data_IF_906609554977
#
_entry.id   IF_906609554977
#
_cell.length_a   1.000
_cell.length_b   1.000
_cell.length_c   1.000
_cell.angle_alpha   90.00
_cell.angle_beta   90.00
_cell.angle_gamma   90.00
#
_symmetry.space_group_name_H-M   'P 1'
#
loop_
_entity.id
_entity.type
_entity.pdbx_description
1 polymer ?
#
# COMPACT_ATOMS: atom_id res chain seq x y z
N UNK A 1 -8.86 15.69 -6.37
CA UNK A 1 -7.61 15.71 -5.49
C UNK A 1 -7.70 15.35 -4.29
N UNK A 2 -8.36 14.29 -3.45
CA UNK A 2 -8.62 13.96 -2.17
C UNK A 2 -7.20 13.29 -1.83
N UNK A 3 -6.85 14.43 -0.71
CA UNK A 3 -5.47 13.57 0.41
C UNK A 3 -5.66 12.48 0.20
N UNK A 4 -4.88 11.74 -0.12
CA UNK A 4 -5.06 10.12 0.31
C UNK A 4 -4.83 10.10 2.12
N UNK A 5 -6.45 9.91 2.46
CA UNK A 5 -6.25 9.98 3.75
C UNK A 5 -6.06 8.36 3.80
N UNK A 6 -5.49 8.20 5.65
CA UNK A 6 -5.30 6.52 5.98
C UNK A 6 -7.14 5.78 6.33
N UNK A 7 -6.84 4.45 5.95
CA UNK A 7 -7.79 4.07 5.87
C UNK A 7 -8.27 3.50 7.47
N UNK A 8 -9.37 3.16 7.60
CA UNK A 8 -9.93 2.82 9.12
C UNK A 8 -9.63 1.52 9.20
N UNK A 9 -9.15 1.44 10.05
CA UNK A 9 -8.69 -0.25 10.27
C UNK A 9 -10.09 -1.73 9.87
N UNK A 10 -11.33 -0.82 10.18
CA UNK A 10 -12.25 -1.44 10.52
C UNK A 10 -13.21 -1.98 8.45
N UNK A 11 -12.42 -0.94 7.89
CA UNK A 11 -12.27 -0.94 6.63
C UNK A 11 -11.64 -1.77 5.63
N UNK A 12 -10.43 -2.09 6.46
CA UNK A 12 -9.61 -3.19 6.03
C UNK A 12 -10.29 -4.57 5.27
N UNK A 13 -9.89 -5.05 4.47
CA UNK A 13 -10.48 -6.29 4.04
C UNK A 13 -9.49 -6.85 2.41
N UNK A 14 -9.68 -8.01 2.47
CA UNK A 14 -9.27 -8.63 1.20
C UNK A 14 -9.46 -7.68 -0.18
N UNK A 15 -8.93 -7.38 -1.34
CA UNK A 15 -9.12 -7.09 -2.77
C UNK A 15 -9.37 -5.23 -2.33
N UNK A 16 -9.60 -5.10 -1.32
CA UNK A 16 -9.57 -3.47 -1.73
C UNK A 16 -8.32 -2.74 -1.82
N UNK A 17 -9.08 -1.93 -2.86
CA UNK A 17 -7.69 -1.02 -3.69
C UNK A 17 -6.89 -0.07 -2.34
N UNK A 18 -6.17 -0.01 -2.73
CA UNK A 18 -4.91 0.81 -1.61
C UNK A 18 -4.12 1.62 -2.23
N UNK A 19 -3.45 3.07 -1.72
CA UNK A 19 -2.34 3.63 -1.84
C UNK A 19 -1.36 3.56 -0.25
N UNK A 20 -0.26 3.35 -1.02
CA UNK A 20 1.06 3.55 -0.08
C UNK A 20 0.94 4.90 0.10
N UNK A 21 1.15 5.63 1.53
CA UNK A 21 1.24 6.57 1.97
C UNK A 21 2.48 6.81 2.72
N UNK A 22 3.75 6.17 2.89
CA UNK A 22 4.46 6.11 3.34
C UNK A 22 5.84 6.89 2.39
N UNK A 23 7.14 6.99 3.08
CA UNK A 23 8.13 7.91 1.70
C UNK A 23 8.21 6.80 0.69
N UNK A 24 8.65 7.43 -0.29
CA UNK A 24 9.34 6.69 -1.25
C UNK A 24 10.51 5.22 -0.67
N UNK A 25 10.66 4.49 -1.29
CA UNK A 25 11.80 3.35 -1.13
C UNK A 25 11.69 2.11 -1.50
N UNK A 26 13.13 1.76 -2.39
CA UNK A 26 13.71 0.49 -2.22
C UNK A 26 13.82 -0.64 -1.55
N UNK A 27 13.16 -0.16 0.10
CA UNK A 27 13.20 -1.49 0.95
C UNK A 27 12.46 -2.76 0.91
N UNK A 28 13.16 -3.71 0.66
CA UNK A 28 12.44 -4.97 0.49
C UNK A 28 12.05 -4.96 -1.47
N UNK A 29 12.73 -4.30 -1.93
CA UNK A 29 12.52 -4.60 -3.22
C UNK A 29 13.80 -5.38 -3.72
N UNK A 30 14.25 -6.45 -4.00
CA UNK A 30 15.69 -7.33 -4.15
C UNK A 30 15.64 -7.88 -5.28
N UNK A 31 14.89 -8.30 -6.67
CA UNK A 31 15.09 -8.31 -8.21
C UNK A 31 15.25 -6.98 -9.12
N UNK A 32 16.50 -6.87 -9.40
CA UNK A 32 17.35 -5.90 -10.39
C UNK A 32 16.26 -5.79 -11.23
N UNK A 33 15.29 -6.74 -11.71
CA UNK A 33 14.39 -6.79 -13.10
C UNK A 33 13.29 -6.33 -12.84
N UNK A 34 12.74 -5.83 -11.54
CA UNK A 34 12.07 -5.22 -10.90
C UNK A 34 11.62 -3.73 -11.51
N UNK A 35 10.11 -3.47 -12.31
CA UNK A 35 9.73 -2.50 -12.73
C UNK A 35 7.99 -2.41 -12.43
N UNK A 36 8.15 -1.22 -11.23
CA UNK A 36 9.24 0.12 -11.32
C UNK A 36 10.26 -0.61 -9.84
N UNK A 37 11.42 -0.41 -9.65
CA UNK A 37 12.43 -0.45 -8.60
C UNK A 37 12.07 -0.02 -7.61
N UNK A 38 10.92 0.66 -7.03
CA UNK A 38 10.75 1.78 -6.14
C UNK A 38 8.83 1.54 -5.67
N UNK A 39 8.85 1.35 -4.35
CA UNK A 39 7.54 1.72 -3.83
C UNK A 39 7.69 3.52 -3.15
N UNK A 40 6.78 3.69 -4.50
CA UNK A 40 6.62 4.97 -4.40
C UNK A 40 5.59 5.73 -3.62
N UNK A 41 5.32 6.78 -2.89
CA UNK A 41 4.20 7.56 -2.49
C UNK A 41 2.91 7.55 -3.45
N UNK A 42 1.69 6.70 -3.22
CA UNK A 42 1.05 6.70 -4.10
C UNK A 42 0.62 5.40 -4.64
N UNK A 43 1.36 4.58 -4.54
CA UNK A 43 1.79 3.20 -5.06
C UNK A 43 0.34 2.68 -4.91
N UNK A 44 -0.40 1.96 -5.88
CA UNK A 44 -1.67 1.51 -5.92
C UNK A 44 -1.16 -0.04 -5.58
N UNK A 45 -2.08 -0.40 -4.85
CA UNK A 45 -2.11 -2.10 -4.66
C UNK A 45 -3.54 -2.95 -4.28
N UNK A 46 -3.64 -4.07 -3.79
CA UNK A 46 -4.36 -4.74 -3.40
C UNK A 46 -4.78 -5.44 -1.94
N UNK A 47 -5.22 -5.14 -1.08
CA UNK A 47 -4.78 -6.09 0.42
C UNK A 47 -5.18 -7.51 -0.51
N UNK A 48 -4.17 -8.29 -0.10
CA UNK A 48 -3.85 -9.55 -0.04
C UNK A 48 -4.26 -10.16 1.50
N UNK A 49 -4.03 -9.75 2.65
CA UNK A 49 -4.67 -10.34 3.65
C UNK A 49 -5.07 -8.83 4.61
N UNK A 50 -5.93 -9.07 5.46
CA UNK A 50 -6.56 -8.11 6.23
C UNK A 50 -5.99 -7.87 7.53
N UNK A 51 -5.17 -9.13 8.03
CA UNK A 51 -5.20 -9.82 8.88
C UNK A 51 -4.30 -8.02 9.95
N UNK A 52 -4.69 -7.64 10.74
CA UNK A 52 -4.16 -6.11 11.26
C UNK A 52 -3.03 -6.38 12.00
N UNK A 53 -2.41 -7.46 12.28
CA UNK A 53 -1.23 -7.72 12.44
C UNK A 53 -0.14 -7.82 11.49
N UNK A 54 -0.77 -7.93 10.54
CA UNK A 54 0.52 -8.59 9.48
C UNK A 54 -0.80 -8.01 8.24
N UNK A 55 -1.17 -6.82 7.59
CA UNK A 55 -1.81 -6.32 6.29
C UNK A 55 -0.15 -7.00 5.16
N UNK A 56 -0.96 -7.35 4.39
CA UNK A 56 -0.42 -7.64 3.11
C UNK A 56 -0.78 -7.04 1.59
N UNK A 57 -0.23 -6.72 1.29
CA UNK A 57 -0.84 -5.59 -0.24
C UNK A 57 -0.29 -5.95 -1.32
N UNK A 58 -0.85 -6.94 -2.11
CA UNK A 58 -0.23 -7.14 -3.79
C UNK A 58 0.23 -5.37 -4.41
N UNK A 59 0.86 -5.00 -4.36
CA UNK A 59 1.52 -3.91 -4.76
C UNK A 59 1.94 -3.85 -6.55
N UNK A 60 0.99 -2.98 -7.13
CA UNK A 60 1.74 -3.27 -8.69
C UNK A 60 3.15 -3.32 -9.56
N UNK A 61 3.01 -4.12 -9.86
CA UNK A 61 4.52 -4.24 -10.32
C UNK A 61 5.67 -5.12 -9.50
N UNK A 62 5.16 -5.21 -7.92
CA UNK A 62 6.08 -5.48 -6.85
C UNK A 62 5.51 -6.75 -6.21
N UNK A 63 4.69 -7.55 -7.01
CA UNK A 63 3.48 -8.29 -6.53
C UNK A 63 4.73 -9.75 -5.97
N UNK A 64 5.98 -9.57 -6.27
CA UNK A 64 6.80 -10.85 -6.11
C UNK A 64 8.02 -10.21 -5.01
N UNK A 65 7.52 -9.03 -4.65
CA UNK A 65 8.90 -8.56 -3.59
C UNK A 65 8.37 -8.74 -2.27
N UNK A 66 9.39 -9.04 -1.45
CA UNK A 66 9.58 -8.87 0.00
C UNK A 66 8.72 -7.34 0.33
N UNK A 67 8.54 -6.64 -0.22
CA UNK A 67 7.88 -5.10 0.18
C UNK A 67 6.15 -5.33 0.15
N UNK A 68 5.56 -6.58 -0.61
CA UNK A 68 4.20 -6.84 -0.49
C UNK A 68 3.62 -7.82 0.57
N UNK A 69 5.06 -8.20 1.09
CA UNK A 69 4.85 -9.26 1.82
C UNK A 69 4.77 -8.67 3.41
N UNK A 70 5.22 -7.31 3.52
CA UNK A 70 5.57 -6.87 5.01
C UNK A 70 4.38 -5.47 5.10
N UNK A 71 4.20 -4.80 4.01
CA UNK A 71 3.37 -3.55 4.51
C UNK A 71 1.98 -3.61 5.15
N UNK A 72 2.51 -3.67 6.80
CA UNK A 72 1.04 -3.43 7.69
C UNK A 72 1.80 -3.14 9.12
N UNK A 73 2.70 -2.21 9.40
CA UNK A 73 3.08 -2.25 10.62
C UNK A 73 1.96 -1.06 11.24
N UNK A 74 1.17 -2.04 12.39
CA UNK A 74 0.24 -1.16 13.01
C UNK A 74 1.18 -0.54 14.15
N UNK A 75 1.15 1.13 14.16
CA UNK A 75 2.18 1.17 14.98
C UNK A 75 2.38 0.86 16.73
N UNK A 76 3.29 0.08 17.37
CA UNK A 76 3.24 -0.44 18.73
C UNK A 76 1.98 0.41 20.14
N UNK A 77 1.60 1.84 19.52
CA UNK A 77 1.23 2.53 20.99
C UNK A 77 -0.25 3.12 20.50
N UNK A 78 -1.40 2.45 20.95
CA UNK A 78 -2.17 2.97 21.35
C UNK A 78 -1.77 2.45 23.35
N UNK A 79 -1.66 3.24 23.81
CA UNK A 79 -1.61 2.78 25.58
C UNK A 79 -2.77 2.28 25.48
N UNK A 80 -2.66 0.68 25.79
CA UNK A 80 -3.64 -0.12 25.65
C UNK A 80 -3.76 -1.51 24.80
N UNK A 81 -2.78 -1.55 23.78
CA UNK A 81 -2.51 -2.66 22.98
C UNK A 81 -3.50 -3.35 21.75
N UNK A 82 -4.22 -2.16 21.41
CA UNK A 82 -5.29 -2.44 20.06
C UNK A 82 -4.74 -1.87 19.13
N UNK A 83 -4.71 -2.12 17.92
CA UNK A 83 -4.79 -1.20 16.98
C UNK A 83 -5.65 -0.03 16.67
N UNK A 84 -4.95 1.02 15.80
CA UNK A 84 -5.22 2.48 15.62
C UNK A 84 -6.47 2.35 15.06
N UNK A 85 -7.42 3.16 15.27
CA UNK A 85 -8.55 3.58 14.54
C UNK A 85 -8.22 3.64 13.00
N UNK A 86 -7.04 3.67 12.78
CA UNK A 86 -6.17 3.50 11.33
C UNK A 86 -5.44 2.96 11.12
N UNK A 87 -5.14 2.66 9.79
CA UNK A 87 -3.81 2.32 9.04
C UNK A 87 -2.72 3.61 8.23
N UNK A 88 -2.02 4.02 8.88
CA UNK A 88 -1.56 5.49 8.50
C UNK A 88 -0.77 5.19 7.13
N UNK A 89 -0.46 3.99 6.87
CA UNK A 89 0.62 4.24 5.86
C UNK A 89 -0.39 3.37 4.59
N UNK A 90 -1.65 3.19 4.89
CA UNK A 90 -2.18 3.03 3.47
C UNK A 90 -3.12 3.63 3.71
N UNK A 91 -3.65 4.22 2.12
CA UNK A 91 -5.44 4.97 2.25
C UNK A 91 -6.26 4.33 1.22
N UNK A 92 -7.41 4.55 1.35
CA UNK A 92 -8.36 3.66 0.76
C UNK A 92 -8.30 4.22 -0.79
N UNK A 93 -8.26 3.82 -1.85
CA UNK A 93 -8.59 4.53 -3.09
C UNK A 93 -10.07 3.55 -3.49
N UNK A 94 -10.34 4.98 -5.09
CA UNK A 94 -11.54 3.62 -5.58
C UNK A 94 -10.74 2.72 -6.49
N UNK A 95 -11.99 2.21 -6.81
CA UNK A 95 -11.27 1.14 -7.79
C UNK A 95 -11.08 1.89 -9.50
N UNK A 96 -11.51 3.32 -9.58
CA UNK A 96 -10.80 3.80 -11.40
C UNK A 96 -9.49 4.50 -10.57
N UNK A 97 -9.29 4.92 -9.28
CA UNK A 97 -7.85 5.59 -9.11
C UNK A 97 -6.75 4.58 -8.97
N UNK A 98 -7.14 3.24 -8.28
CA UNK A 98 -6.72 2.68 -8.55
C UNK A 98 -6.31 2.03 -10.20
N UNK A 99 -7.12 1.82 -11.11
CA UNK A 99 -7.05 1.81 -12.55
C UNK A 99 -5.76 2.81 -12.77
N UNK A 100 -6.33 3.80 -13.31
CA UNK A 100 -5.75 4.87 -13.43
C UNK A 100 -3.83 5.29 -12.75
N UNK A 101 -3.55 4.61 -11.25
CA UNK A 101 -2.16 4.65 -11.03
C UNK A 101 -1.16 3.81 -11.67
N UNK A 102 -2.40 2.28 -11.77
CA UNK A 102 -1.78 1.31 -12.46
C UNK A 102 -1.49 1.43 -13.82
N UNK A 103 -1.93 1.91 -14.36
CA UNK A 103 -1.75 2.72 -15.59
C UNK A 103 -0.56 3.31 -16.02
N UNK A 104 -0.76 4.00 -15.11
CA UNK A 104 0.94 5.13 -14.86
C UNK A 104 2.54 4.12 -14.30
N UNK A 105 1.86 3.28 -13.50
CA UNK A 105 3.27 2.31 -13.71
C UNK A 105 3.37 1.50 -14.47
N UNK A 106 2.09 0.67 -15.51
CA UNK A 106 2.34 -0.01 -16.50
C UNK A 106 3.32 0.44 -17.54
N UNK A 107 2.93 2.09 -17.44
CA UNK A 107 4.26 2.86 -18.67
C UNK A 107 5.04 3.69 -17.89
N UNK A 108 5.88 3.08 -16.85
CA UNK A 108 7.02 3.32 -16.23
C UNK A 108 6.82 4.70 -15.79
N UNK A 109 5.13 5.26 -15.55
CA UNK A 109 5.44 6.48 -14.81
C UNK A 109 5.38 6.51 -13.16
N UNK A 110 5.44 7.45 -12.92
CA UNK A 110 4.93 7.35 -10.77
C UNK A 110 3.89 7.75 -10.71
N UNK A 111 3.02 6.85 -10.14
CA UNK A 111 1.86 7.05 -9.73
C UNK A 111 1.56 8.70 -8.90
N UNK A 112 0.59 9.02 -8.83
CA UNK A 112 0.21 10.27 -8.47
C UNK A 112 -0.79 10.39 -7.28
N UNK A 113 -0.90 10.42 -6.29
CA UNK A 113 -2.08 11.09 -5.45
C UNK A 113 -3.19 11.98 -6.22
#
# INVERSE_FOLDING_TARGET
MGEDEPIATTRVRRGMPVAYRGPDTDRDILNPETEPPMLFHGHPGRIASPAVQHILVDWVGLEDEPASFAVGYCPRTIDGGWAGPVVPALAEISEEEYLLRKQRIDNGERPVP
#
